data_IF_053887131389
#
_entry.id   IF_053887131389
#
_cell.length_a   1.000
_cell.length_b   1.000
_cell.length_c   1.000
_cell.angle_alpha   90.00
_cell.angle_beta   90.00
_cell.angle_gamma   90.00
#
_symmetry.space_group_name_H-M   'P 1'
#
loop_
_entity.id
_entity.type
_entity.pdbx_description
1 polymer ?
#
# COMPACT_ATOMS: atom_id res chain seq x y z
N UNK A 1 -8.94 -4.44 -22.10
CA UNK A 1 -7.77 -3.80 -20.67
C UNK A 1 -8.83 -3.54 -19.26
N UNK A 2 -8.18 -4.23 -18.33
CA UNK A 2 -8.73 -4.12 -16.50
C UNK A 2 -8.11 -2.44 -16.47
N UNK A 3 -8.85 -1.98 -15.77
CA UNK A 3 -9.12 -0.60 -14.97
C UNK A 3 -9.41 -1.06 -13.75
N UNK A 4 -8.18 -1.04 -12.99
CA UNK A 4 -8.17 -0.67 -11.21
C UNK A 4 -8.06 0.76 -10.96
N UNK A 5 -8.75 1.25 -10.35
CA UNK A 5 -9.59 2.53 -9.92
C UNK A 5 -8.74 2.50 -8.49
N UNK A 6 -8.29 1.60 -7.41
CA UNK A 6 -7.41 2.20 -6.72
C UNK A 6 -6.96 0.81 -5.53
N UNK A 7 -5.87 1.26 -4.80
CA UNK A 7 -4.83 0.09 -3.94
C UNK A 7 -6.37 0.58 -3.02
N UNK A 8 -6.70 -1.00 -2.60
CA UNK A 8 -7.85 -1.24 -2.02
C UNK A 8 -7.28 -1.11 -0.35
N UNK A 9 -6.23 -2.25 -0.25
CA UNK A 9 -6.20 -2.51 1.21
C UNK A 9 -4.74 -3.41 1.06
N UNK A 10 -4.29 -4.18 2.18
CA UNK A 10 -3.40 -5.22 2.01
C UNK A 10 -3.59 -5.98 3.25
N UNK A 11 -3.49 -7.86 3.14
CA UNK A 11 -3.11 -8.55 3.98
C UNK A 11 -2.27 -8.85 4.27
N UNK A 12 -1.84 -8.72 5.46
CA UNK A 12 -0.57 -9.40 6.02
C UNK A 12 -0.35 -10.67 6.88
N UNK A 13 0.13 -11.48 6.61
CA UNK A 13 0.87 -12.43 7.51
C UNK A 13 1.37 -12.10 8.64
N UNK A 14 1.15 -12.59 9.67
CA UNK A 14 1.77 -12.02 11.08
C UNK A 14 2.36 -13.25 11.75
N UNK A 15 3.45 -13.62 12.61
CA UNK A 15 3.83 -14.04 13.51
C UNK A 15 3.54 -14.02 14.70
N UNK A 16 3.43 -12.33 15.55
CA UNK A 16 2.77 -11.68 16.48
C UNK A 16 1.47 -11.14 16.58
N UNK A 17 0.62 -11.62 16.41
CA UNK A 17 -0.68 -11.08 15.87
C UNK A 17 -1.11 -10.18 16.93
N UNK A 18 -0.87 -10.38 17.79
CA UNK A 18 -1.70 -10.03 19.67
C UNK A 18 -0.49 -8.51 19.81
N UNK A 19 0.76 -8.23 19.57
CA UNK A 19 1.80 -7.48 19.18
C UNK A 19 0.89 -6.86 18.60
N UNK A 20 0.64 -6.99 16.74
CA UNK A 20 0.37 -6.54 15.85
C UNK A 20 -0.85 -5.56 16.13
N UNK A 21 -1.63 -6.25 16.52
CA UNK A 21 -2.97 -5.69 17.25
C UNK A 21 -2.91 -4.40 17.99
N UNK A 22 -2.16 -4.61 19.38
CA UNK A 22 -1.95 -3.64 19.95
C UNK A 22 -1.32 -2.17 19.52
N UNK A 23 -0.32 -2.62 18.03
CA UNK A 23 0.57 -1.73 18.10
C UNK A 23 0.03 -0.74 17.06
N UNK A 24 -1.13 -1.66 15.79
CA UNK A 24 -2.02 -0.65 14.62
C UNK A 24 -3.13 0.03 15.29
N UNK A 25 -3.16 -0.20 16.73
CA UNK A 25 -4.42 0.48 17.31
C UNK A 25 -4.37 1.53 17.63
N UNK A 26 -2.97 1.26 19.01
CA UNK A 26 -2.36 2.12 19.79
C UNK A 26 -1.68 3.51 18.95
N UNK A 27 -0.78 3.01 18.59
CA UNK A 27 0.32 3.78 17.79
C UNK A 27 0.23 4.04 16.52
N UNK A 28 -0.46 3.21 15.61
CA UNK A 28 -0.51 3.56 13.97
C UNK A 28 -1.82 4.44 13.92
N UNK A 29 -2.47 4.11 14.65
CA UNK A 29 -4.12 5.24 14.64
C UNK A 29 -5.33 4.82 13.58
N UNK A 30 -4.91 3.03 13.65
CA UNK A 30 -6.52 2.27 12.63
C UNK A 30 -7.43 1.79 13.97
N UNK A 31 -8.37 1.36 13.87
CA UNK A 31 -9.69 1.36 14.26
C UNK A 31 -9.70 -0.35 14.12
N UNK A 32 -9.82 -1.00 14.58
CA UNK A 32 -10.06 -2.86 14.58
C UNK A 32 -11.57 -2.49 14.24
N UNK A 33 -11.82 -3.49 13.49
CA UNK A 33 -12.99 -4.03 13.15
C UNK A 33 -13.28 -5.06 14.26
N UNK A 34 -15.01 -5.39 14.26
CA UNK A 34 -15.60 -6.60 15.29
C UNK A 34 -15.44 -7.05 13.79
N UNK A 35 -14.96 -8.45 13.73
CA UNK A 35 -15.28 -9.16 12.60
C UNK A 35 -15.24 -11.07 13.31
N UNK A 36 -16.25 -11.38 12.99
CA UNK A 36 -16.52 -13.00 13.34
C UNK A 36 -15.73 -13.65 12.29
N UNK A 37 -14.58 -13.78 11.52
CA UNK A 37 -13.78 -14.20 10.77
C UNK A 37 -12.33 -14.63 11.27
N UNK A 38 -12.92 -15.95 12.02
CA UNK A 38 -11.49 -16.96 12.80
C UNK A 38 -11.29 -16.34 13.41
N UNK A 39 -9.92 -16.05 13.46
CA UNK A 39 -8.48 -15.37 14.02
C UNK A 39 -8.00 -14.52 13.32
N UNK A 40 -8.53 -14.05 12.00
CA UNK A 40 -8.27 -12.82 11.45
C UNK A 40 -8.58 -11.38 11.90
N UNK A 41 -7.93 -10.66 12.14
CA UNK A 41 -8.20 -8.81 12.77
C UNK A 41 -7.81 -8.19 11.06
N UNK A 42 -8.76 -7.30 11.08
CA UNK A 42 -9.16 -6.52 10.26
C UNK A 42 -8.74 -4.73 10.86
N UNK A 43 -8.41 -3.80 10.10
CA UNK A 43 -8.50 -2.35 10.39
C UNK A 43 -9.03 -1.69 9.31
N UNK A 44 -9.91 -0.58 9.88
CA UNK A 44 -10.33 0.46 9.07
C UNK A 44 -9.46 1.49 9.41
N UNK A 45 -9.75 2.27 8.10
CA UNK A 45 -9.12 4.00 8.49
C UNK A 45 -10.14 4.76 8.64
N UNK A 46 -9.57 6.47 8.53
CA UNK A 46 -11.04 7.51 8.66
C UNK A 46 -11.48 7.32 6.86
N UNK A 47 -10.57 6.95 5.88
CA UNK A 47 -11.37 6.90 4.23
C UNK A 47 -12.50 5.92 3.90
N UNK A 48 -13.19 6.07 3.53
CA UNK A 48 -14.27 5.82 2.39
C UNK A 48 -14.38 3.69 2.48
N UNK A 49 -12.90 2.72 2.80
CA UNK A 49 -12.50 1.92 2.38
C UNK A 49 -13.27 0.74 3.59
N UNK A 50 -13.65 -0.32 3.28
CA UNK A 50 -14.39 -1.24 4.47
C UNK A 50 -13.14 -1.61 5.76
N UNK A 51 -11.97 -1.51 5.18
CA UNK A 51 -10.99 -2.12 5.76
C UNK A 51 -9.70 -2.14 4.61
N UNK A 52 -8.82 -1.61 5.20
CA UNK A 52 -7.11 -1.01 4.64
C UNK A 52 -6.25 -2.21 5.06
N UNK A 53 -6.36 -2.73 6.28
CA UNK A 53 -5.44 -3.74 6.47
C UNK A 53 -5.88 -4.55 7.41
N UNK A 54 -5.60 -5.68 7.09
CA UNK A 54 -5.98 -7.34 7.33
C UNK A 54 -4.52 -8.19 8.23
N UNK A 55 -4.90 -8.83 9.20
CA UNK A 55 -3.65 -9.59 9.76
C UNK A 55 -4.30 -10.77 10.06
N UNK A 56 -3.26 -12.04 9.42
CA UNK A 56 -4.20 -13.74 9.44
C UNK A 56 -2.53 -14.39 10.51
N UNK A 57 -3.08 -14.80 11.03
CA UNK A 57 -1.75 -15.60 11.92
C UNK A 57 -1.83 -16.85 10.71
N UNK A 58 0.16 -16.59 11.11
CA UNK A 58 0.76 -17.71 10.27
C UNK A 58 1.80 -17.98 11.29
N UNK A 59 2.99 -18.96 10.77
CA UNK A 59 4.19 -19.17 11.01
C UNK A 59 5.55 -18.46 10.85
N UNK A 60 4.83 -17.52 9.46
CA UNK A 60 6.05 -17.03 8.72
C UNK A 60 5.01 -15.50 8.72
N UNK A 61 6.30 -14.67 8.77
CA UNK A 61 5.37 -12.86 8.10
C UNK A 61 5.69 -12.76 6.56
N UNK A 62 4.90 -12.01 5.65
CA UNK A 62 4.79 -12.02 4.70
C UNK A 62 3.20 -11.43 3.76
N UNK A 63 3.54 -10.96 2.69
CA UNK A 63 1.96 -10.95 1.87
C UNK A 63 1.05 -11.74 2.45
N UNK A 64 -0.21 -11.69 2.47
CA UNK A 64 -1.19 -12.59 2.29
C UNK A 64 -2.04 -12.17 0.93
N UNK A 65 -2.42 -10.55 0.89
CA UNK A 65 -2.96 -10.21 -0.14
C UNK A 65 -2.91 -8.83 -0.65
N UNK A 66 -3.04 -8.25 -1.46
CA UNK A 66 -2.60 -6.90 -1.97
C UNK A 66 -3.90 -6.73 -2.52
N UNK A 67 -4.91 -6.05 -2.25
CA UNK A 67 -6.04 -6.13 -2.71
C UNK A 67 -6.47 -4.36 -3.62
N UNK A 68 -6.91 -4.83 -4.66
CA UNK A 68 -7.34 -3.34 -5.54
C UNK A 68 -8.84 -3.19 -5.70
N UNK A 69 -9.32 -2.25 -6.08
CA UNK A 69 -10.25 -1.83 -6.50
C UNK A 69 -10.84 -1.92 -8.31
N UNK A 70 -12.01 -2.60 -8.65
CA UNK A 70 -12.72 -2.17 -9.47
C UNK A 70 -13.91 -1.49 -9.45
N UNK A 71 -14.26 -0.87 -10.41
CA UNK A 71 -15.18 -0.40 -10.25
C UNK A 71 -17.00 0.00 -10.18
N UNK A 72 -16.83 -1.75 -10.54
CA UNK A 72 -18.21 -2.04 -9.83
C UNK A 72 -17.97 -3.88 -10.12
N UNK A 73 -19.23 -4.43 -9.35
CA UNK A 73 -19.45 -6.20 -10.00
C UNK A 73 -19.77 -6.92 -11.12
N UNK A 74 -19.91 -6.07 -12.42
CA UNK A 74 -19.83 -6.64 -13.63
C UNK A 74 -18.73 -6.21 -14.09
N UNK A 75 -17.61 -5.18 -13.86
CA UNK A 75 -16.27 -4.79 -14.15
C UNK A 75 -15.34 -6.30 -13.57
N UNK A 76 -15.98 -6.77 -12.62
CA UNK A 76 -15.09 -7.63 -11.96
C UNK A 76 -15.11 -9.26 -12.76
N UNK A 77 -16.38 -9.41 -13.12
CA UNK A 77 -16.71 -10.82 -14.02
C UNK A 77 -16.21 -10.11 -15.81
N UNK A 78 -16.02 -8.70 -15.80
CA UNK A 78 -15.60 -8.80 -17.24
C UNK A 78 -13.90 -8.82 -17.04
N UNK A 79 -13.30 -8.29 -15.78
CA UNK A 79 -11.96 -8.47 -15.63
C UNK A 79 -11.23 -10.00 -15.28
N UNK A 80 -12.28 -10.63 -14.87
CA UNK A 80 -12.06 -12.04 -14.71
C UNK A 80 -12.09 -13.19 -16.13
N UNK A 81 -13.00 -12.73 -17.25
CA UNK A 81 -13.06 -13.41 -18.63
C UNK A 81 -12.26 -13.03 -19.40
N UNK A 82 -11.41 -11.44 -19.10
CA UNK A 82 -10.34 -11.01 -19.81
C UNK A 82 -9.14 -11.68 -19.22
N UNK A 83 -8.91 -11.83 -18.12
CA UNK A 83 -7.48 -12.85 -17.63
C UNK A 83 -7.54 -14.18 -17.89
N UNK A 84 -8.54 -14.39 -17.25
CA UNK A 84 -8.90 -16.15 -17.69
C UNK A 84 -8.59 -16.20 -19.49
N UNK A 85 -8.78 -15.33 -20.56
CA UNK A 85 -8.60 -15.67 -21.88
C UNK A 85 -7.16 -15.47 -22.29
N UNK A 86 -6.15 -14.61 -21.38
CA UNK A 86 -4.89 -14.57 -21.77
C UNK A 86 -4.20 -15.20 -20.74
N UNK A 87 -4.32 -16.27 -20.42
CA UNK A 87 -3.80 -17.50 -19.78
C UNK A 87 -3.51 -17.03 -18.42
N UNK A 88 -3.76 -16.01 -17.60
CA UNK A 88 -3.50 -15.97 -16.08
C UNK A 88 -3.41 -16.56 -15.07
N UNK A 89 -2.89 -16.97 -13.95
CA UNK A 89 -3.11 -17.72 -12.87
C UNK A 89 -4.06 -17.72 -11.70
N UNK A 90 -5.53 -17.41 -12.39
CA UNK A 90 -6.40 -17.38 -11.66
C UNK A 90 -6.69 -18.50 -9.87
N UNK A 91 -7.05 -17.50 -8.87
CA UNK A 91 -6.80 -18.71 -7.76
C UNK A 91 -8.67 -19.44 -7.54
N UNK A 92 -9.78 -18.85 -7.99
CA UNK A 92 -10.70 -18.84 -8.04
C UNK A 92 -12.02 -17.73 -9.18
N UNK A 93 -12.98 -18.41 -8.71
CA UNK A 93 -14.04 -17.55 -9.81
C UNK A 93 -14.37 -15.74 -9.21
N UNK A 94 -15.12 -15.31 -9.79
CA UNK A 94 -15.60 -14.11 -8.63
C UNK A 94 -16.92 -14.59 -7.93
N UNK A 95 -17.02 -14.10 -6.86
CA UNK A 95 -17.93 -14.39 -5.51
C UNK A 95 -17.98 -13.66 -4.59
N UNK A 96 -19.10 -13.18 -3.64
CA UNK A 96 -18.69 -12.95 -2.69
C UNK A 96 -17.55 -13.01 -1.45
N UNK A 97 -16.85 -12.22 -1.31
CA UNK A 97 -15.63 -12.38 -0.61
C UNK A 97 -16.16 -12.47 0.75
N UNK A 98 -15.07 -13.44 1.80
CA UNK A 98 -15.56 -13.49 3.17
C UNK A 98 -14.74 -12.94 4.22
N UNK A 99 -15.03 -11.56 3.75
CA UNK A 99 -14.26 -10.18 4.15
C UNK A 99 -15.05 -9.44 4.80
N UNK A 100 -14.61 -8.31 5.57
CA UNK A 100 -15.23 -7.33 6.19
C UNK A 100 -15.77 -6.40 5.40
N UNK A 101 -16.99 -5.41 4.57
CA UNK A 101 -16.76 -4.78 3.99
C UNK A 101 -18.32 -4.89 2.47
N UNK A 102 -18.45 -6.04 2.60
CA UNK A 102 -19.13 -6.65 1.24
C UNK A 102 -18.28 -6.38 0.15
N UNK A 103 -17.48 -7.26 0.28
CA UNK A 103 -17.08 -7.40 -1.24
C UNK A 103 -17.49 -8.50 -2.20
N UNK A 104 -16.91 -8.00 -4.04
CA UNK A 104 -17.66 -9.13 -4.50
C UNK A 104 -16.01 -9.22 -5.75
N UNK A 105 -15.52 -10.37 -5.89
CA UNK A 105 -13.78 -10.39 -6.38
C UNK A 105 -13.29 -12.01 -6.86
N UNK A 106 -12.24 -11.67 -6.91
CA UNK A 106 -11.49 -12.83 -7.00
C UNK A 106 -10.27 -12.97 -6.86
N UNK A 107 -9.23 -14.28 -7.07
CA UNK A 107 -7.69 -13.66 -7.01
C UNK A 107 -7.36 -14.49 -7.94
N UNK A 108 -6.26 -13.94 -8.13
CA UNK A 108 -4.70 -14.10 -8.83
C UNK A 108 -3.45 -14.54 -8.53
N UNK A 109 -2.95 -14.38 -9.35
CA UNK A 109 -1.52 -14.59 -8.58
C UNK A 109 -0.91 -13.65 -9.45
N UNK A 110 0.35 -12.57 -9.10
CA UNK A 110 1.08 -11.83 -9.99
C UNK A 110 2.33 -13.02 -10.40
N UNK A 111 3.20 -12.43 -10.74
CA UNK A 111 4.80 -13.30 -11.43
C UNK A 111 5.46 -13.98 -10.00
N UNK A 112 5.11 -13.05 -9.45
CA UNK A 112 6.05 -13.56 -7.83
C UNK A 112 5.85 -14.46 -6.89
N UNK A 113 3.81 -14.80 -7.69
CA UNK A 113 3.44 -15.69 -6.79
C UNK A 113 2.82 -14.57 -6.03
N UNK A 114 2.60 -13.65 -5.65
CA UNK A 114 2.00 -12.62 -4.75
C UNK A 114 0.40 -12.54 -4.76
N UNK A 115 -0.31 -13.25 -4.17
CA UNK A 115 -1.97 -12.78 -4.46
C UNK A 115 -2.05 -11.55 -4.50
N UNK A 116 -2.90 -11.50 -5.09
CA UNK A 116 -3.82 -10.20 -6.03
C UNK A 116 -5.49 -11.06 -5.83
N UNK A 117 -5.92 -9.61 -4.82
CA UNK A 117 -7.42 -9.44 -4.89
C UNK A 117 -7.71 -8.32 -5.85
N UNK A 118 -8.87 -8.59 -6.47
CA UNK A 118 -9.44 -7.48 -7.38
C UNK A 118 -11.31 -7.56 -7.23
N UNK A 119 -11.98 -6.36 -6.38
CA UNK A 119 -12.49 -6.27 -6.20
C UNK A 119 -13.70 -5.04 -6.06
N UNK A 120 -14.98 -5.34 -6.26
CA UNK A 120 -15.87 -4.16 -6.26
C UNK A 120 -16.27 -4.40 -4.89
N UNK A 121 -16.87 -2.81 -4.33
CA UNK A 121 -17.61 -3.18 -3.21
C UNK A 121 -18.87 -3.05 -3.62
N UNK A 122 -19.66 -3.78 -2.53
CA UNK A 122 -21.22 -4.28 -2.53
C UNK A 122 -22.01 -3.04 -1.79
N UNK A 123 -21.23 -2.39 -0.94
CA UNK A 123 -21.97 -1.57 0.42
C UNK A 123 -21.43 -0.32 0.05
N UNK A 124 -22.34 0.85 0.36
CA UNK A 124 -21.23 2.42 0.73
C UNK A 124 -21.04 2.23 2.44
N UNK A 125 -19.68 2.34 2.88
CA UNK A 125 -19.52 2.93 4.04
C UNK A 125 -19.73 4.18 3.97
N UNK A 126 -20.84 5.20 4.66
CA UNK A 126 -21.14 6.35 5.08
C UNK A 126 -21.18 6.49 6.72
N UNK A 127 -20.29 7.24 7.01
CA UNK A 127 -20.34 7.75 8.54
C UNK A 127 -19.14 7.07 8.91
N UNK A 128 -18.48 7.36 8.83
CA UNK A 128 -17.01 7.11 10.43
C UNK A 128 -16.63 8.42 11.19
N UNK A 129 -16.86 8.34 12.31
CA UNK A 129 -16.25 9.25 12.75
C UNK A 129 -14.63 9.53 12.17
N UNK A 130 -14.35 11.33 11.72
CA UNK A 130 -13.31 11.16 11.06
C UNK A 130 -12.24 11.60 12.28
N UNK A 131 -10.93 11.12 12.96
CA UNK A 131 -9.99 11.56 13.37
C UNK A 131 -8.93 12.06 12.26
N UNK A 132 -8.55 13.34 11.95
CA UNK A 132 -8.05 14.39 10.90
C UNK A 132 -6.50 13.70 11.78
N UNK A 133 -5.91 13.08 12.56
CA UNK A 133 -4.59 13.00 12.67
C UNK A 133 -4.45 11.59 12.10
N UNK A 134 -5.44 10.44 12.09
CA UNK A 134 -5.17 9.02 11.63
C UNK A 134 -4.86 8.87 10.26
N UNK A 135 -4.48 7.54 9.98
CA UNK A 135 -4.56 7.01 8.32
C UNK A 135 -5.30 7.60 7.90
N UNK A 136 -5.93 7.61 6.53
CA UNK A 136 -6.88 7.72 5.73
C UNK A 136 -7.32 6.51 5.07
N UNK A 137 -6.13 6.15 4.42
CA UNK A 137 -6.15 4.99 3.43
C UNK A 137 -4.83 4.67 3.39
N UNK A 138 -4.51 3.37 2.21
CA UNK A 138 -3.34 3.22 2.05
C UNK A 138 -3.07 4.29 1.12
N UNK A 139 -1.34 4.52 0.68
CA UNK A 139 -1.06 5.82 -0.12
C UNK A 139 -0.54 4.84 -1.38
N UNK A 140 0.01 3.73 -1.03
CA UNK A 140 1.37 3.19 -1.74
C UNK A 140 1.73 1.87 -1.21
N UNK A 141 1.97 0.57 -1.83
CA UNK A 141 3.67 -0.58 -1.07
C UNK A 141 3.98 -0.63 -2.49
N UNK A 142 5.28 -0.74 -1.77
CA UNK A 142 5.99 -1.50 -2.90
C UNK A 142 7.20 -2.66 -2.16
N UNK A 143 6.87 -3.47 -3.62
CA UNK A 143 7.61 -5.23 -3.79
C UNK A 143 9.01 -4.83 -4.16
N UNK A 144 9.73 -5.73 -3.50
CA UNK A 144 11.07 -6.25 -3.98
C UNK A 144 10.41 -7.45 -5.02
N UNK A 145 11.61 -7.56 -6.27
CA UNK A 145 11.43 -8.29 -7.08
C UNK A 145 12.88 -8.78 -8.05
N UNK A 146 13.16 -10.03 -8.01
CA UNK A 146 14.33 -10.11 -8.55
C UNK A 146 14.09 -10.10 -10.04
N UNK A 147 12.81 -10.02 -10.80
CA UNK A 147 12.67 -9.76 -11.54
C UNK A 147 11.64 -8.29 -11.69
N UNK A 148 12.13 -6.89 -11.55
CA UNK A 148 11.46 -6.19 -10.76
C UNK A 148 10.41 -5.71 -12.72
N UNK A 149 11.54 -6.01 -13.68
CA UNK A 149 10.91 -5.30 -15.33
C UNK A 149 10.19 -6.50 -15.79
N UNK A 150 10.28 -7.68 -15.69
CA UNK A 150 8.79 -8.52 -15.91
C UNK A 150 7.32 -8.19 -14.50
N UNK A 151 7.49 -7.94 -13.63
CA UNK A 151 6.99 -7.67 -12.44
C UNK A 151 6.01 -6.35 -13.07
N UNK A 152 7.13 -5.19 -12.89
CA UNK A 152 6.53 -3.75 -13.51
C UNK A 152 5.33 -4.37 -14.89
N UNK A 153 6.27 -5.14 -16.31
CA UNK A 153 5.21 -5.71 -17.17
C UNK A 153 3.72 -6.09 -17.14
N UNK A 154 3.79 -7.16 -16.06
CA UNK A 154 2.92 -7.55 -15.37
C UNK A 154 1.81 -6.20 -14.87
N UNK A 155 1.95 -5.97 -14.01
CA UNK A 155 0.97 -4.48 -13.80
C UNK A 155 0.64 -4.29 -14.56
N UNK A 156 1.21 -3.63 -16.02
CA UNK A 156 1.11 -2.44 -16.66
C UNK A 156 -0.33 -3.36 -18.04
N UNK A 157 0.52 -4.38 -18.76
CA UNK A 157 -0.29 -5.03 -19.63
C UNK A 157 -1.15 -5.75 -19.27
N UNK A 158 -1.40 -6.66 -17.76
CA UNK A 158 -2.21 -7.18 -17.56
C UNK A 158 -3.06 -6.71 -16.57
N UNK A 159 -3.15 -6.14 -16.02
CA UNK A 159 -3.70 -5.31 -15.07
C UNK A 159 -4.49 -3.53 -14.86
N UNK A 160 -3.77 -2.90 -15.89
CA UNK A 160 -3.60 -1.81 -16.45
C UNK A 160 -3.27 -0.22 -15.84
N UNK A 161 -2.35 -1.04 -14.74
CA UNK A 161 -1.49 0.50 -14.03
C UNK A 161 -0.97 0.88 -15.02
N UNK A 162 -0.38 2.68 -15.02
CA UNK A 162 0.58 3.38 -15.90
C UNK A 162 1.80 3.37 -15.43
N UNK A 163 3.24 3.48 -15.97
CA UNK A 163 4.24 4.01 -15.17
C UNK A 163 4.24 5.52 -15.12
N UNK A 164 4.49 5.88 -13.78
CA UNK A 164 4.23 7.14 -13.55
C UNK A 164 5.93 7.62 -13.50
N UNK A 165 7.09 6.93 -13.03
CA UNK A 165 7.97 7.13 -12.99
C UNK A 165 9.06 6.08 -12.59
N UNK A 166 10.59 6.21 -13.13
CA UNK A 166 11.48 5.06 -12.91
C UNK A 166 12.90 5.61 -12.23
N UNK A 167 13.43 4.86 -11.62
CA UNK A 167 15.11 4.98 -11.29
C UNK A 167 16.00 4.01 -12.49
N UNK A 168 17.17 5.09 -12.93
CA UNK A 168 17.96 4.69 -14.21
C UNK A 168 18.48 3.31 -13.70
N UNK A 169 18.41 2.60 -14.67
CA UNK A 169 18.74 1.41 -14.78
C UNK A 169 17.87 0.39 -14.27
N UNK A 170 16.75 0.65 -14.23
CA UNK A 170 15.51 -0.09 -14.26
C UNK A 170 16.05 -0.67 -12.42
N UNK A 171 16.36 0.24 -11.39
CA UNK A 171 16.17 0.26 -10.27
C UNK A 171 15.49 -0.55 -9.40
N UNK A 172 14.17 0.45 -9.74
CA UNK A 172 12.89 0.72 -9.65
C UNK A 172 11.52 1.52 -10.03
N UNK A 173 10.48 1.21 -9.93
CA UNK A 173 9.35 1.62 -10.83
C UNK A 173 8.53 2.08 -10.30
N UNK A 174 7.49 3.34 -10.35
CA UNK A 174 6.24 4.12 -9.94
C UNK A 174 5.09 3.48 -10.62
N UNK A 175 4.53 3.52 -10.23
CA UNK A 175 2.89 2.77 -11.50
C UNK A 175 1.77 3.19 -10.47
N UNK A 176 1.22 3.75 -11.35
CA UNK A 176 -0.50 4.54 -11.13
C UNK A 176 -1.40 3.95 -11.88
N UNK A 177 -2.83 3.77 -10.70
CA UNK A 177 -4.15 3.50 -11.46
C UNK A 177 -5.04 4.70 -11.55
N UNK A 178 -5.39 5.57 -10.75
CA UNK A 178 -6.03 6.79 -10.62
C UNK A 178 -4.63 7.93 -10.89
N UNK A 179 -5.27 9.09 -10.06
CA UNK A 179 -4.42 10.45 -10.28
C UNK A 179 -3.41 10.80 -9.35
N UNK A 180 -3.19 9.51 -7.98
CA UNK A 180 -1.90 9.61 -7.58
C UNK A 180 -1.01 9.19 -8.32
N UNK A 181 0.68 9.83 -8.00
CA UNK A 181 1.78 9.47 -9.08
C UNK A 181 1.93 8.03 -9.12
N UNK A 182 1.88 7.40 -7.59
CA UNK A 182 1.82 6.14 -7.27
C UNK A 182 0.79 5.25 -6.42
N UNK A 183 0.46 4.05 -6.81
CA UNK A 183 -0.16 3.37 -5.55
C UNK A 183 0.95 1.97 -5.45
N UNK A 184 1.64 1.61 -6.48
CA UNK A 184 2.73 0.48 -6.05
C UNK A 184 4.15 0.56 -6.60
N UNK A 185 4.99 0.40 -5.87
CA UNK A 185 6.63 0.41 -6.61
C UNK A 185 6.87 -0.20 -6.56
N UNK A 186 8.04 -1.02 -7.57
CA UNK A 186 8.24 -2.37 -7.52
C UNK A 186 10.01 -1.60 -7.73
N UNK A 187 10.77 -2.40 -6.58
CA UNK A 187 12.47 -2.64 -6.56
C UNK A 187 12.73 -3.70 -7.64
N UNK A 188 14.29 -3.60 -7.75
CA UNK A 188 15.16 -4.59 -7.52
C UNK A 188 15.37 -5.31 -6.56
N UNK A 189 15.53 -6.37 -6.44
CA UNK A 189 16.29 -6.87 -5.39
C UNK A 189 16.43 -8.49 -5.08
N UNK A 190 16.92 -9.24 -4.73
CA UNK A 190 17.49 -10.57 -4.43
C UNK A 190 16.53 -11.27 -4.47
N UNK A 191 14.98 -11.13 -3.48
CA UNK A 191 14.37 -11.61 -3.31
C UNK A 191 12.58 -10.80 -3.48
N UNK A 192 11.41 -11.67 -3.45
CA UNK A 192 10.24 -11.20 -3.25
C UNK A 192 9.88 -11.02 -1.95
N UNK A 193 9.55 -10.20 -1.70
CA UNK A 193 9.04 -9.45 -0.60
C UNK A 193 8.38 -7.68 -0.26
N UNK A 194 7.68 -7.37 0.51
CA UNK A 194 6.99 -6.56 0.90
C UNK A 194 8.13 -5.39 1.19
N UNK A 195 8.48 -4.87 0.27
CA UNK A 195 9.41 -3.85 0.84
C UNK A 195 9.40 -2.45 2.33
N UNK A 196 7.70 -1.54 1.69
CA UNK A 196 7.45 -1.07 2.19
C UNK A 196 5.77 -1.19 2.48
N UNK A 197 5.15 -0.44 3.16
CA UNK A 197 2.77 -0.28 2.99
C UNK A 197 3.15 1.37 3.69
N UNK A 198 2.50 2.33 2.65
CA UNK A 198 2.45 3.54 3.17
C UNK A 198 1.17 4.28 3.18
N UNK A 199 0.95 4.45 4.54
CA UNK A 199 -0.30 5.03 5.29
C UNK A 199 -0.36 6.42 4.91
N UNK A 200 -1.48 7.12 3.96
CA UNK A 200 -1.90 8.61 3.79
C UNK A 200 -2.73 9.12 5.01
N UNK A 201 -1.89 10.11 5.44
CA UNK A 201 -2.42 10.99 6.18
C UNK A 201 -2.78 12.49 5.94
N UNK A 202 -3.86 13.28 6.63
CA UNK A 202 -4.56 14.03 5.73
C UNK A 202 -3.48 14.95 5.04
N UNK A 203 -2.45 15.78 5.91
CA UNK A 203 -1.13 16.41 6.03
C UNK A 203 0.43 16.48 6.67
N UNK A 204 1.12 17.70 6.28
CA UNK A 204 2.36 16.93 6.96
C UNK A 204 1.70 17.58 8.53
N UNK A 205 0.88 18.58 9.03
CA UNK A 205 0.46 18.66 10.42
C UNK A 205 0.32 17.12 10.92
N UNK A 206 -0.86 16.41 10.40
CA UNK A 206 -1.10 15.29 10.40
C UNK A 206 0.05 14.33 10.78
N UNK A 207 0.71 14.30 9.76
CA UNK A 207 2.48 13.14 9.93
C UNK A 207 2.86 13.49 10.85
N UNK A 208 3.59 14.83 11.21
CA UNK A 208 4.41 15.51 12.18
C UNK A 208 3.81 14.71 13.55
N UNK A 209 2.38 14.79 13.62
CA UNK A 209 1.51 14.21 15.03
C UNK A 209 1.85 12.81 14.97
N UNK A 210 1.45 12.36 14.43
CA UNK A 210 1.72 10.88 14.21
C UNK A 210 3.38 10.39 14.60
N UNK A 211 3.62 11.39 14.36
CA UNK A 211 5.21 10.88 14.35
C UNK A 211 5.88 10.82 15.99
N UNK A 212 4.88 12.73 16.44
CA UNK A 212 5.22 12.70 17.81
C UNK A 212 4.81 11.70 18.77
N UNK A 213 3.35 10.86 18.43
CA UNK A 213 2.90 9.58 19.28
C UNK A 213 3.78 8.48 19.07
N UNK A 214 4.37 8.01 17.43
CA UNK A 214 5.70 6.77 17.66
C UNK A 214 6.73 7.53 18.44
N UNK A 215 7.36 8.89 18.52
CA UNK A 215 8.16 9.26 19.36
C UNK A 215 8.09 9.39 20.72
N UNK A 216 7.43 9.74 20.85
CA UNK A 216 6.54 9.16 23.02
C UNK A 216 6.14 8.01 23.39
N UNK A 217 6.22 6.98 22.51
CA UNK A 217 6.32 6.02 22.67
C UNK A 217 7.96 5.10 22.71
N UNK A 218 8.62 5.58 22.26
CA UNK A 218 9.97 4.85 22.13
C UNK A 218 10.34 4.45 20.41
N UNK A 219 9.56 4.66 19.16
CA UNK A 219 9.84 4.40 18.48
C UNK A 219 10.93 5.43 17.45
N UNK A 220 12.10 5.07 16.94
CA UNK A 220 12.71 6.06 16.37
C UNK A 220 12.38 5.67 14.75
N UNK A 221 12.23 7.22 14.08
CA UNK A 221 11.99 7.00 12.51
C UNK A 221 13.69 5.95 11.92
N UNK A 222 13.32 4.82 10.97
CA UNK A 222 14.23 4.24 10.66
C UNK A 222 15.07 5.50 9.41
N UNK A 223 13.71 6.23 8.74
CA UNK A 223 14.09 7.39 7.85
C UNK A 223 13.31 8.60 8.02
N UNK A 224 13.63 9.64 7.81
CA UNK A 224 12.82 10.65 7.54
C UNK A 224 12.71 11.65 8.81
N UNK A 225 11.75 12.27 9.09
CA UNK A 225 10.73 12.76 8.17
C UNK A 225 11.24 13.64 7.27
N UNK A 226 10.77 13.64 6.02
CA UNK A 226 11.60 13.91 4.67
C UNK A 226 10.86 14.19 3.45
N UNK A 227 10.91 14.72 2.23
CA UNK A 227 10.54 14.72 1.42
C UNK A 227 10.93 14.65 0.28
N UNK A 228 10.39 13.34 -0.93
CA UNK A 228 10.89 12.65 -1.84
C UNK A 228 10.93 13.52 -3.36
N UNK A 229 11.44 13.22 -4.10
CA UNK A 229 11.98 13.81 -5.64
C UNK A 229 10.49 12.84 -6.31
N UNK A 230 10.94 11.46 -6.54
CA UNK A 230 9.65 11.46 -7.47
C UNK A 230 8.34 11.16 -6.57
N UNK A 231 7.48 11.96 -6.73
CA UNK A 231 5.99 11.56 -6.41
C UNK A 231 5.87 12.92 -5.38
N UNK A 232 7.02 13.67 -4.75
CA UNK A 232 7.09 14.55 -4.22
C UNK A 232 6.31 14.78 -2.57
N UNK A 233 6.01 13.46 -2.38
CA UNK A 233 5.16 13.12 -1.17
C UNK A 233 6.34 13.40 0.32
N UNK A 234 5.73 13.75 0.89
CA UNK A 234 6.54 13.98 2.80
C UNK A 234 6.20 12.16 3.32
N UNK A 235 7.54 12.10 4.00
CA UNK A 235 7.47 10.41 4.18
C UNK A 235 8.48 10.55 5.80
N UNK A 236 7.59 9.38 6.60
CA UNK A 236 8.40 9.08 7.18
C UNK A 236 8.40 7.48 8.02
N UNK A 237 9.52 7.11 7.93
CA UNK A 237 9.64 5.54 7.68
C UNK A 237 9.95 5.22 9.44
N UNK A 238 9.16 3.83 9.56
CA UNK A 238 9.06 2.70 10.97
C UNK A 238 9.18 1.55 11.10
N UNK A 239 10.00 0.86 11.84
CA UNK A 239 10.09 -0.41 11.82
C UNK A 239 8.41 -0.87 12.62
N UNK A 240 7.51 -1.32 12.18
CA UNK A 240 6.17 -2.73 12.65
C UNK A 240 6.36 -3.46 13.28
N UNK A 241 5.57 -4.19 13.51
CA UNK A 241 5.05 -5.93 13.65
C UNK A 241 6.00 -6.91 12.83
N UNK A 242 6.62 -7.54 13.18
CA UNK A 242 7.29 -8.42 12.02
C UNK A 242 8.01 -8.06 11.53
N UNK A 243 8.62 -6.96 12.21
CA UNK A 243 9.51 -5.61 10.95
C UNK A 243 9.32 -5.32 9.48
N UNK A 244 7.98 -5.29 9.42
CA UNK A 244 7.42 -4.62 8.21
C UNK A 244 7.79 -3.12 8.62
N UNK A 245 8.14 -3.05 7.37
CA UNK A 245 8.67 -1.05 6.97
C UNK A 245 7.33 -0.44 7.00
N UNK A 246 6.70 0.39 7.87
CA UNK A 246 5.74 1.45 7.82
C UNK A 246 6.44 2.51 6.95
N UNK A 247 5.07 3.55 6.36
CA UNK A 247 5.16 4.53 6.26
C UNK A 247 4.28 5.54 6.74
N UNK A 248 4.02 6.40 7.41
CA UNK A 248 3.08 7.81 7.40
C UNK A 248 4.15 8.57 6.14
N UNK A 249 2.79 9.20 4.89
CA UNK A 249 2.78 9.94 3.72
C UNK A 249 1.88 10.72 3.45
N UNK A 250 2.24 12.13 3.15
CA UNK A 250 1.30 13.18 3.28
C UNK A 250 1.68 13.51 1.67
N UNK A 251 1.00 14.56 1.07
CA UNK A 251 1.13 15.25 -0.23
C UNK A 251 1.37 15.09 -1.22
N UNK A 252 0.89 13.36 -1.38
CA UNK A 252 1.88 12.81 -3.01
C UNK A 252 1.17 13.77 -3.97
N UNK A 253 2.09 14.31 -4.87
CA UNK A 253 1.29 14.36 -6.30
C UNK A 253 0.16 13.60 -7.10
N UNK A 254 -0.80 14.56 -7.38
CA UNK A 254 -2.13 14.25 -7.70
C UNK A 254 -2.13 14.62 -9.50
N UNK A 255 -1.51 14.02 -10.45
CA UNK A 255 -1.90 13.76 -11.78
C UNK A 255 -3.62 14.30 -12.34
N UNK A 256 -3.70 15.60 -12.35
CA UNK A 256 -5.28 15.40 -12.97
C UNK A 256 -5.85 15.10 -14.18
N UNK A 257 -7.30 14.97 -14.16
CA UNK A 257 -8.28 14.03 -15.03
C UNK A 257 -7.73 15.14 -16.64
N UNK A 258 -7.18 14.41 -17.57
CA UNK A 258 -6.61 15.04 -18.82
C UNK A 258 -5.58 15.70 -18.84
N UNK A 259 -4.73 15.81 -17.88
CA UNK A 259 -3.31 16.11 -18.05
C UNK A 259 -2.27 14.77 -18.60
N UNK A 260 -1.96 14.99 -19.38
CA UNK A 260 -1.00 13.78 -20.01
C UNK A 260 0.57 14.17 -19.13
N UNK A 261 0.44 12.79 -18.25
CA UNK A 261 1.62 12.42 -17.23
C UNK A 261 2.84 12.07 -18.13
N UNK A 262 3.93 13.00 -18.28
CA UNK A 262 5.14 12.53 -19.12
C UNK A 262 6.06 11.17 -17.71
N UNK A 263 6.18 10.40 -17.68
CA UNK A 263 7.48 9.59 -16.79
C UNK A 263 8.54 10.13 -17.23
N UNK A 264 9.04 9.97 -16.06
CA UNK A 264 10.89 10.92 -15.68
C UNK A 264 11.19 9.90 -15.01
N UNK A 265 12.95 10.00 -15.79
CA UNK A 265 14.12 9.02 -15.12
C UNK A 265 15.01 9.59 -14.32
N UNK A 266 14.91 8.74 -13.06
CA UNK A 266 15.51 9.56 -11.72
C UNK A 266 16.67 8.91 -11.52
N UNK A 267 17.96 9.44 -11.09
CA UNK A 267 19.17 9.09 -10.78
C UNK A 267 18.95 8.64 -9.49
N UNK A 268 19.64 7.74 -9.12
CA UNK A 268 19.43 7.48 -7.37
C UNK A 268 20.25 8.23 -6.37
N UNK A 269 20.31 8.88 -5.89
CA UNK A 269 21.20 9.97 -5.29
C UNK A 269 20.35 11.23 -4.49
N UNK A 270 20.99 12.15 -4.40
CA UNK A 270 20.78 13.26 -3.44
C UNK A 270 19.24 14.24 -4.39
N UNK A 271 19.14 13.89 -5.49
CA UNK A 271 18.06 14.47 -6.16
C UNK A 271 16.93 13.53 -5.86
N UNK A 272 16.68 12.50 -5.23
CA UNK A 272 15.65 11.66 -5.31
C UNK A 272 15.21 12.00 -3.58
N UNK A 273 15.51 12.96 -3.08
CA UNK A 273 15.05 13.28 -1.47
C UNK A 273 15.38 15.11 -1.85
N UNK A 274 14.50 15.71 -2.08
CA UNK A 274 14.40 16.98 -1.66
C UNK A 274 14.79 17.59 -0.27
N UNK A 275 14.72 17.09 0.50
CA UNK A 275 14.94 16.96 2.36
C UNK A 275 14.29 15.91 2.83
N UNK A 276 15.55 15.69 3.75
CA UNK A 276 15.18 14.65 4.97
C UNK A 276 16.15 15.57 6.33
N UNK A 277 15.49 14.67 7.58
CA UNK A 277 16.57 14.80 8.84
C UNK A 277 17.23 13.58 8.48
N UNK A 278 18.55 14.20 8.03
CA UNK A 278 19.46 13.32 8.26
C UNK A 278 19.56 12.49 10.05
N UNK A 279 19.47 11.29 10.02
CA UNK A 279 19.89 10.59 11.45
C UNK A 279 20.62 11.49 12.50
N UNK A 280 20.06 12.37 13.29
CA UNK A 280 20.79 13.00 14.25
C UNK A 280 22.23 12.35 14.71
N UNK A 281 23.43 12.71 14.43
CA UNK A 281 23.92 12.43 14.93
C UNK A 281 24.00 12.13 16.79
N UNK A 282 24.64 10.78 16.63
CA UNK A 282 24.62 9.78 17.53
C UNK A 282 25.47 10.72 18.53
N UNK A 283 25.75 11.62 18.87
CA UNK A 283 26.80 12.50 20.00
C UNK A 283 25.83 13.32 20.84
N UNK A 284 24.74 12.33 21.26
CA UNK A 284 24.27 13.26 22.90
C UNK A 284 25.35 13.51 23.74
N UNK A 285 26.39 14.37 23.69
CA UNK A 285 26.70 15.87 24.30
C UNK A 285 26.52 16.99 24.94
N UNK A 286 25.61 16.65 25.56
CA UNK A 286 25.97 17.92 26.75
C UNK A 286 25.01 17.09 27.89
#
# INVERSE_FOLDING_TARGET
>A
MINITNLRGLILKSTKIEEAVEFYETLWGLKKIDSKQGNNVFFEATGDEGFILGLVPDNQHGIETIRFALESPKKVDNSFAELKASGQKLLDKPHKLAIPGGYYGFHLLDLDGTKIELSATTKTNKNKEKDPFAPQRLSHLVLNSPDNVALKDFYINCLGLKLADWYKNDLFFFLRCNQQHHVLGVEKSDNSSLNHVAFHVEDLDAMMRRIGVMANAGHEPLWGPGRHGPGDNCFCYFEGPDSFVLEFTSELIEVSDGDEWTPKEWIPGPETVSYTHLTLPTNREV
#
